data_IF_289854551553
#
_entry.id   IF_289854551553
#
_cell.length_a   1.000
_cell.length_b   1.000
_cell.length_c   1.000
_cell.angle_alpha   90.00
_cell.angle_beta   90.00
_cell.angle_gamma   90.00
#
_symmetry.space_group_name_H-M   'P 1'
#
loop_
_entity.id
_entity.type
_entity.pdbx_description
1 polymer ?
#
# COMPACT_ATOMS: atom_id res chain seq x y z
N UNK A 1 8.40 16.79 -4.37
CA UNK A 1 8.51 16.17 -5.89
C UNK A 1 7.48 14.73 -5.44
N UNK A 2 6.50 14.76 -6.97
CA UNK A 2 5.71 13.81 -7.44
C UNK A 2 6.43 12.80 -8.31
N UNK A 3 6.54 11.24 -7.84
CA UNK A 3 7.07 9.94 -9.41
C UNK A 3 5.67 10.15 -9.66
N UNK A 4 5.77 9.61 -10.86
CA UNK A 4 4.64 9.56 -11.89
C UNK A 4 4.82 7.90 -11.15
N UNK A 5 3.21 7.37 -10.93
CA UNK A 5 2.87 6.07 -10.44
C UNK A 5 2.35 5.43 -11.49
N UNK A 6 2.12 4.30 -12.14
CA UNK A 6 0.63 3.48 -12.56
C UNK A 6 -0.04 3.93 -11.84
N UNK A 7 -1.46 3.69 -12.42
CA UNK A 7 -2.86 4.24 -12.35
C UNK A 7 -3.35 3.43 -11.07
N UNK A 8 -3.49 2.19 -10.90
CA UNK A 8 -3.34 1.35 -9.70
C UNK A 8 -2.75 1.31 -8.30
N UNK A 9 -1.73 2.03 -9.05
CA UNK A 9 -0.51 2.28 -7.62
C UNK A 9 -0.48 3.64 -7.17
N UNK A 10 -1.39 4.76 -7.84
CA UNK A 10 -1.64 5.98 -7.52
C UNK A 10 -2.75 6.00 -6.59
N UNK A 11 -3.55 5.33 -7.48
CA UNK A 11 -4.96 4.83 -6.59
C UNK A 11 -4.85 4.60 -5.05
N UNK A 12 -4.18 3.07 -4.83
CA UNK A 12 -3.88 2.68 -3.58
C UNK A 12 -3.30 3.82 -2.47
N UNK A 13 -2.16 5.00 -3.15
CA UNK A 13 -1.45 5.61 -2.09
C UNK A 13 -2.85 6.66 -1.78
N UNK A 14 -3.09 7.47 -2.50
CA UNK A 14 -4.24 8.73 -2.37
C UNK A 14 -5.50 7.77 -1.72
N UNK A 15 -5.95 6.45 -1.41
CA UNK A 15 -6.79 6.42 -0.52
C UNK A 15 -5.92 6.05 0.69
N UNK A 16 -5.00 5.34 0.74
CA UNK A 16 -4.23 5.71 1.76
C UNK A 16 -4.19 7.20 3.08
N UNK A 17 -3.53 7.99 2.04
CA UNK A 17 -3.26 9.51 2.18
C UNK A 17 -5.19 9.62 2.88
N UNK A 18 -6.13 10.08 1.64
CA UNK A 18 -7.21 10.54 2.17
C UNK A 18 -8.31 10.07 2.16
N UNK A 19 -8.65 8.59 2.12
CA UNK A 19 -10.25 8.35 1.40
C UNK A 19 -10.60 7.55 2.37
N UNK A 20 -9.65 6.16 3.26
CA UNK A 20 -9.69 5.78 4.15
C UNK A 20 -9.79 4.05 3.63
N UNK A 21 -10.01 3.55 4.53
CA UNK A 21 -10.02 1.84 4.26
C UNK A 21 -11.00 1.07 3.34
N UNK A 22 -12.30 2.18 2.59
CA UNK A 22 -12.95 1.56 1.79
C UNK A 22 -12.33 1.60 0.39
N UNK A 23 -12.01 2.54 0.34
CA UNK A 23 -11.21 3.53 -0.80
C UNK A 23 -9.74 2.54 -1.08
N UNK A 24 -9.28 2.27 -0.37
CA UNK A 24 -7.88 1.57 -0.08
C UNK A 24 -8.27 0.10 -0.81
N UNK A 25 -9.55 -0.82 -0.58
CA UNK A 25 -10.14 -1.86 -0.51
C UNK A 25 -10.37 -2.12 -2.17
N UNK A 26 -11.09 -0.96 -2.49
CA UNK A 26 -11.57 -0.35 -3.78
C UNK A 26 -9.95 -0.51 -5.11
N UNK A 27 -9.13 -0.52 -4.29
CA UNK A 27 -8.07 0.26 -5.29
C UNK A 27 -7.69 -1.58 -5.88
N UNK A 28 -8.01 -3.00 -4.95
CA UNK A 28 -7.49 -3.75 -5.12
C UNK A 28 -8.16 -4.91 -6.22
N UNK A 29 -7.67 -5.95 -7.27
CA UNK A 29 -8.99 -6.67 -7.46
C UNK A 29 -10.06 -7.54 -6.30
N UNK A 30 -10.81 -8.21 -6.55
CA UNK A 30 -12.05 -9.00 -6.01
C UNK A 30 -11.26 -9.58 -5.37
N UNK A 31 -10.11 -10.50 -5.71
CA UNK A 31 -9.32 -11.78 -4.74
C UNK A 31 -7.91 -10.88 -4.57
N UNK A 32 -7.41 -9.58 -4.04
CA UNK A 32 -6.51 -9.27 -4.11
C UNK A 32 -5.87 -9.83 -2.76
N UNK A 33 -4.90 -9.87 -2.70
CA UNK A 33 -4.26 -10.28 -1.01
C UNK A 33 -2.63 -8.94 -0.86
N UNK A 34 -2.58 -9.11 0.35
CA UNK A 34 -1.91 -8.06 1.07
C UNK A 34 -0.84 -8.87 1.82
N UNK A 35 0.04 -8.46 1.61
CA UNK A 35 1.32 -9.49 3.18
C UNK A 35 1.68 -7.89 3.95
N UNK A 36 1.64 -8.17 5.02
CA UNK A 36 2.36 -6.99 5.68
C UNK A 36 2.44 -7.82 6.73
N UNK A 37 3.29 -7.57 7.96
CA UNK A 37 4.29 -7.56 9.36
C UNK A 37 4.11 -8.95 9.54
N UNK A 38 4.06 -10.00 8.49
CA UNK A 38 4.26 -11.22 8.45
C UNK A 38 3.07 -12.15 8.27
N UNK A 39 1.78 -11.51 7.97
CA UNK A 39 0.34 -11.73 8.07
C UNK A 39 -0.33 -11.34 6.72
N UNK A 40 -0.90 -12.82 6.12
CA UNK A 40 -1.61 -12.34 4.54
C UNK A 40 -2.94 -11.75 4.91
N UNK A 41 -3.50 -11.15 4.11
CA UNK A 41 -4.72 -10.35 3.87
C UNK A 41 -5.30 -10.90 2.86
N UNK A 42 -6.50 -11.73 2.34
CA UNK A 42 -6.95 -12.15 1.69
C UNK A 42 -8.57 -11.83 1.14
N UNK A 43 -8.78 -10.83 -0.11
CA UNK A 43 -10.13 -10.09 -0.81
C UNK A 43 -10.35 -9.01 -0.14
N UNK A 44 -11.19 -8.10 -0.26
CA UNK A 44 -11.10 -6.93 -0.22
C UNK A 44 -11.82 -6.55 1.70
N UNK A 45 -12.88 -7.30 2.13
CA UNK A 45 -13.18 -7.46 3.07
C UNK A 45 -11.88 -7.80 4.15
N UNK A 46 -10.95 -8.18 4.01
CA UNK A 46 -10.02 -8.76 4.60
C UNK A 46 -9.04 -7.57 4.31
N UNK A 47 -8.91 -6.80 3.19
CA UNK A 47 -7.73 -6.08 3.18
C UNK A 47 -8.64 -4.08 3.86
N UNK A 48 -9.80 -4.23 4.02
CA UNK A 48 -10.55 -2.52 4.24
C UNK A 48 -10.38 -3.30 6.16
N UNK A 49 -10.16 -4.35 6.45
CA UNK A 49 -9.85 -4.38 8.27
C UNK A 49 -8.79 -4.58 8.54
N UNK A 50 -7.81 -4.69 7.19
CA UNK A 50 -6.17 -4.51 7.57
C UNK A 50 -5.88 -2.76 7.66
N UNK A 51 -6.11 -2.25 6.68
CA UNK A 51 -6.50 -0.70 6.67
C UNK A 51 -7.42 -0.18 7.60
N UNK A 52 -7.79 -0.01 8.31
CA UNK A 52 -8.79 0.10 9.38
C UNK A 52 -8.42 0.28 10.34
N UNK A 53 -7.90 -0.97 10.56
CA UNK A 53 -6.50 -1.52 11.77
C UNK A 53 -5.32 -0.59 12.38
N UNK A 54 -4.80 -0.57 10.83
CA UNK A 54 -3.72 0.33 11.24
C UNK A 54 -4.32 1.99 11.02
N UNK A 55 -4.82 2.27 10.27
CA UNK A 55 -5.16 3.84 10.70
C UNK A 55 -5.23 3.71 12.62
N UNK A 56 -6.36 3.22 12.76
CA UNK A 56 -6.61 2.81 14.76
C UNK A 56 -5.03 3.08 15.27
N UNK A 57 -4.56 2.86 15.01
CA UNK A 57 -3.44 2.63 15.65
C UNK A 57 -2.07 3.33 15.70
N UNK A 58 -2.01 4.02 14.59
CA UNK A 58 -0.65 4.70 14.12
C UNK A 58 -1.74 6.06 13.69
N UNK A 59 -1.10 7.69 13.48
CA UNK A 59 -1.21 8.85 12.77
C UNK A 59 -0.08 8.63 11.81
N UNK A 60 0.24 8.82 10.61
CA UNK A 60 1.11 8.52 9.49
C UNK A 60 1.22 8.76 8.33
N UNK A 61 1.78 9.43 7.86
CA UNK A 61 2.02 9.73 6.13
C UNK A 61 3.18 9.21 5.24
N UNK A 62 2.85 8.77 4.65
CA UNK A 62 3.74 8.09 3.37
C UNK A 62 3.81 8.29 2.10
N UNK A 63 4.60 8.95 1.69
CA UNK A 63 5.17 9.81 0.58
C UNK A 63 6.02 8.83 -0.35
N UNK A 64 5.58 8.52 -1.46
CA UNK A 64 6.43 7.64 -2.36
C UNK A 64 7.54 7.98 -3.34
N UNK A 65 8.93 7.87 -3.22
CA UNK A 65 9.75 8.72 -4.03
C UNK A 65 10.60 7.77 -5.03
N UNK A 66 10.55 6.43 -5.28
CA UNK A 66 11.04 5.92 -5.66
C UNK A 66 10.49 4.62 -6.48
N UNK A 67 10.54 4.54 -7.61
CA UNK A 67 9.91 3.15 -8.29
C UNK A 67 10.50 2.42 -9.15
N UNK A 68 10.74 0.98 -9.20
CA UNK A 68 11.37 0.24 -10.02
C UNK A 68 10.88 -0.68 -10.75
N UNK A 69 11.02 -1.32 -11.84
CA UNK A 69 10.81 -2.96 -11.95
C UNK A 69 11.40 -4.30 -11.20
N UNK A 70 11.19 -5.03 -11.08
CA UNK A 70 11.17 -6.02 -10.04
C UNK A 70 10.71 -7.42 -10.58
N UNK A 71 11.13 -8.12 -11.09
CA UNK A 71 10.61 -9.60 -11.82
C UNK A 71 8.97 -9.64 -11.56
N UNK A 72 8.75 -9.06 -12.12
CA UNK A 72 7.44 -9.00 -12.77
C UNK A 72 6.30 -8.02 -11.58
N UNK A 73 6.93 -7.77 -10.74
CA UNK A 73 6.47 -6.87 -9.69
C UNK A 73 6.95 -5.30 -9.73
N UNK A 74 6.31 -4.66 -9.16
CA UNK A 74 7.12 -3.25 -9.26
C UNK A 74 7.11 -2.64 -7.83
N UNK A 75 7.91 -1.97 -7.52
CA UNK A 75 8.64 -1.77 -6.56
C UNK A 75 8.50 -0.38 -6.57
N UNK A 76 7.76 -0.31 -5.14
CA UNK A 76 7.73 1.54 -4.69
C UNK A 76 8.75 1.73 -3.58
N UNK A 77 9.55 2.85 -3.69
CA UNK A 77 10.11 3.17 -2.03
C UNK A 77 9.38 4.02 -1.51
N UNK A 78 8.95 4.58 -0.25
CA UNK A 78 8.18 5.40 0.00
C UNK A 78 8.57 5.52 1.40
N UNK A 79 8.51 7.32 2.20
CA UNK A 79 8.60 7.48 3.45
C UNK A 79 7.59 7.78 3.99
N UNK A 80 7.93 6.81 5.41
CA UNK A 80 6.51 6.51 6.17
C UNK A 80 6.87 7.80 7.50
N UNK A 81 6.48 8.59 8.20
CA UNK A 81 6.95 9.42 8.89
C UNK A 81 5.49 9.45 9.82
N UNK A 82 5.52 9.07 10.98
CA UNK A 82 4.31 9.17 12.42
C UNK A 82 4.62 8.98 13.60
N UNK A 83 3.82 8.78 14.36
CA UNK A 83 3.63 8.38 15.69
C UNK A 83 4.02 6.85 15.84
N UNK A 84 4.34 6.01 14.87
CA UNK A 84 5.13 4.56 15.41
C UNK A 84 6.13 4.50 14.90
N UNK A 85 6.55 3.30 16.12
CA UNK A 85 7.80 3.16 16.77
C UNK A 85 8.69 2.71 15.48
N UNK A 86 9.99 3.54 15.47
CA UNK A 86 10.59 3.20 14.22
C UNK A 86 10.61 4.54 12.96
N UNK A 87 9.79 5.25 13.68
CA UNK A 87 9.44 6.54 12.79
C UNK A 87 10.72 7.69 12.73
N UNK A 88 11.08 8.18 11.67
CA UNK A 88 10.95 7.96 10.05
C UNK A 88 11.31 6.26 9.57
N UNK A 89 10.79 5.83 8.74
CA UNK A 89 11.64 4.76 7.91
C UNK A 89 11.18 4.86 6.61
N UNK A 90 11.69 3.93 6.09
CA UNK A 90 11.46 3.81 4.26
C UNK A 90 11.28 2.52 4.20
N UNK A 91 9.54 2.50 3.86
CA UNK A 91 9.00 1.11 3.48
C UNK A 91 8.67 0.91 1.67
N UNK A 92 9.12 -0.56 1.05
CA UNK A 92 9.40 -1.17 0.14
C UNK A 92 7.98 -1.91 0.27
N UNK A 93 7.46 -1.18 -1.10
CA UNK A 93 5.76 -1.90 -1.41
C UNK A 93 6.14 -2.79 -2.72
N UNK A 94 5.79 -3.73 -2.77
CA UNK A 94 5.86 -4.70 -4.10
C UNK A 94 4.78 -4.93 -4.84
N UNK A 95 4.42 -4.43 -5.36
CA UNK A 95 2.99 -4.49 -6.49
C UNK A 95 2.81 -5.49 -7.34
N UNK A 96 1.98 -6.59 -7.46
CA UNK A 96 1.44 -6.87 -8.77
C UNK A 96 0.39 -6.40 -9.48
N UNK A 97 0.27 -6.31 -10.37
CA UNK A 97 -0.84 -5.29 -11.05
C UNK A 97 -1.93 -6.20 -11.96
N UNK A 98 -3.33 -5.96 -11.95
CA UNK A 98 -3.85 -6.77 -12.92
C UNK A 98 -4.64 -5.54 -13.76
N UNK A 99 -4.72 -4.78 -14.72
CA UNK A 99 -5.05 -3.81 -15.50
C UNK A 99 -5.07 -2.67 -14.31
N UNK A 100 -5.71 -1.95 -14.35
CA UNK A 100 -5.92 -0.46 -13.24
C UNK A 100 -5.95 -1.24 -11.76
N UNK A 101 -5.57 -2.29 -11.27
CA UNK A 101 -6.02 -2.61 -9.57
C UNK A 101 -4.85 -3.52 -9.47
N UNK A 102 -4.36 -3.29 -7.86
CA UNK A 102 -3.60 -4.17 -7.53
C UNK A 102 -4.40 -5.60 -6.97
N UNK A 103 -3.35 -6.37 -7.46
CA UNK A 103 -3.78 -7.35 -7.36
C UNK A 103 -2.80 -8.16 -5.89
N UNK A 104 -1.38 -7.65 -6.17
CA UNK A 104 -1.11 -8.19 -4.59
C UNK A 104 -0.11 -6.93 -4.30
N UNK A 105 -0.18 -7.00 -3.15
CA UNK A 105 1.05 -5.98 -2.53
C UNK A 105 1.88 -6.82 -1.40
N UNK A 106 2.83 -6.59 -1.08
CA UNK A 106 3.85 -7.19 -0.17
C UNK A 106 4.86 -5.43 0.87
N UNK A 107 4.67 -5.51 1.73
CA UNK A 107 5.61 -4.43 2.66
C UNK A 107 5.79 -5.20 3.39
N UNK A 108 7.34 -3.89 3.31
CA UNK A 108 8.29 -4.78 3.67
C UNK A 108 9.38 -3.27 4.28
N UNK A 109 10.45 -3.75 4.90
CA UNK A 109 11.48 -2.52 5.14
C UNK A 109 12.73 -2.83 4.99
#
# INVERSE_FOLDING_TARGET
MTIKLPKGIKAYFDADRDAGPETVAAAFTENGIVKDKGETHRGRDAIRAWMADEGQQYSYTVEPFLITNEGGRTLVTAHAVGDFPGSPIDLRFFFVLAGDKVAELEITV
#
